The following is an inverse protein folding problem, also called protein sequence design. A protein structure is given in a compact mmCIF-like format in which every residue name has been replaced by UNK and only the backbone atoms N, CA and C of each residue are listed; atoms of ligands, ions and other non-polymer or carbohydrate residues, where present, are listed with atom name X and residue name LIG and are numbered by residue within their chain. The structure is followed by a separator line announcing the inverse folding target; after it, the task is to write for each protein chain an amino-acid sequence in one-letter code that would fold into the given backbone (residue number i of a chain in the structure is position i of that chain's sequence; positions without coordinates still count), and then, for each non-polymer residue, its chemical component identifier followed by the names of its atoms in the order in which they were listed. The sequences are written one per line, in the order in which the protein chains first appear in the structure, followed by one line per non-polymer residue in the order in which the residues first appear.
data_IF_513469216015
#
_entry.id   IF_513469216015
#
_cell.length_a   1.000
_cell.length_b   1.000
_cell.length_c   1.000
_cell.angle_alpha   90.00
_cell.angle_beta   90.00
_cell.angle_gamma   90.00
#
_symmetry.space_group_name_H-M   'P 1'
#
loop_
_entity.id
_entity.type
_entity.pdbx_description
1 polymer ?
#
# COMPACT_ATOMS: atom_id res chain seq x y z
N UNK A 1 25.95 -21.90 -5.15
CA UNK A 1 26.11 -20.64 -4.66
C UNK A 1 24.75 -19.81 -4.58
N UNK A 2 24.07 -20.02 -4.16
CA UNK A 2 22.35 -19.56 -4.00
C UNK A 2 22.42 -17.82 -4.49
N UNK A 3 21.89 -17.18 -5.57
CA UNK A 3 21.80 -15.44 -5.87
C UNK A 3 21.60 -15.07 -4.57
N UNK A 4 22.17 -13.99 -4.70
CA UNK A 4 21.87 -13.46 -3.84
C UNK A 4 19.69 -12.84 -4.30
N UNK A 5 19.50 -12.46 -2.79
CA UNK A 5 17.84 -11.78 -3.26
C UNK A 5 17.52 -11.10 -4.21
N UNK A 6 18.43 -10.12 -4.98
CA UNK A 6 17.94 -8.87 -5.53
C UNK A 6 18.27 -9.91 -6.83
N UNK A 7 19.35 -10.55 -6.67
CA UNK A 7 19.47 -11.16 -8.51
C UNK A 7 18.50 -11.91 -8.58
N UNK A 8 18.32 -13.05 -7.69
CA UNK A 8 17.00 -13.93 -7.92
C UNK A 8 15.93 -13.10 -8.43
N UNK A 9 15.64 -11.81 -7.79
CA UNK A 9 14.31 -10.83 -8.18
C UNK A 9 14.26 -10.48 -10.03
N UNK A 10 15.41 -9.83 -10.07
CA UNK A 10 15.89 -9.71 -11.73
C UNK A 10 15.97 -10.63 -12.28
N UNK A 11 16.12 -12.04 -12.19
CA UNK A 11 15.69 -13.19 -13.03
C UNK A 11 14.29 -13.32 -12.97
N UNK A 12 13.34 -13.65 -11.75
CA UNK A 12 12.62 -13.41 -12.20
C UNK A 12 11.19 -12.53 -11.99
N UNK A 13 11.43 -11.18 -12.55
CA UNK A 13 10.73 -10.46 -12.17
C UNK A 13 9.68 -9.61 -13.74
N UNK A 14 10.15 -10.80 -14.35
CA UNK A 14 9.16 -10.48 -16.18
C UNK A 14 8.12 -11.58 -15.99
N UNK A 15 8.33 -13.09 -15.41
CA UNK A 15 7.36 -13.82 -14.87
C UNK A 15 6.81 -13.22 -14.10
N UNK A 16 6.96 -13.03 -12.66
CA UNK A 16 6.22 -12.25 -11.49
C UNK A 16 5.18 -10.91 -12.25
N UNK A 17 5.42 -10.19 -13.25
CA UNK A 17 4.79 -8.98 -13.77
C UNK A 17 3.96 -9.79 -14.63
N UNK A 18 4.26 -11.17 -15.38
CA UNK A 18 3.51 -11.18 -16.42
C UNK A 18 2.39 -12.39 -15.97
N UNK A 19 2.58 -12.63 -14.62
CA UNK A 19 1.02 -13.54 -13.77
C UNK A 19 -0.62 -12.96 -14.08
N UNK A 20 -1.35 -13.63 -14.27
CA UNK A 20 -2.38 -13.05 -14.45
C UNK A 20 -3.19 -12.54 -13.90
N UNK A 21 -4.14 -11.65 -13.14
CA UNK A 21 -4.34 -10.74 -12.01
C UNK A 21 -5.36 -12.12 -11.24
N UNK A 22 -6.74 -13.09 -11.99
CA UNK A 22 -6.74 -14.18 -11.31
C UNK A 22 -5.83 -15.39 -10.71
N UNK A 23 -4.70 -15.00 -10.74
CA UNK A 23 -4.19 -16.33 -10.27
C UNK A 23 -3.04 -15.52 -9.11
N UNK A 24 -3.20 -14.17 -8.75
CA UNK A 24 -2.89 -13.82 -7.62
C UNK A 24 -3.30 -14.30 -6.28
N UNK A 25 -2.68 -14.93 -5.40
CA UNK A 25 -3.05 -15.25 -3.99
C UNK A 25 -2.49 -14.16 -3.09
N UNK A 26 -3.25 -13.88 -2.36
CA UNK A 26 -2.85 -12.57 -1.00
C UNK A 26 -2.35 -13.96 0.08
N UNK A 27 -1.23 -12.90 0.02
CA UNK A 27 -0.09 -13.72 1.52
C UNK A 27 -0.78 -12.88 2.86
N UNK A 28 -1.58 -13.92 3.86
CA UNK A 28 -2.29 -13.99 4.88
C UNK A 28 -1.50 -14.47 6.24
N UNK A 29 -0.43 -14.15 6.00
CA UNK A 29 0.85 -14.60 7.09
C UNK A 29 1.69 -13.20 7.38
N UNK A 30 1.85 -12.50 7.95
CA UNK A 30 3.01 -11.73 8.30
C UNK A 30 4.18 -11.73 7.59
N UNK A 31 4.67 -10.33 6.80
CA UNK A 31 5.63 -10.61 5.80
C UNK A 31 6.91 -11.22 6.46
N UNK A 32 7.36 -10.77 7.72
CA UNK A 32 9.01 -11.06 8.02
C UNK A 32 8.67 -12.96 8.29
N UNK A 33 7.78 -13.40 8.91
CA UNK A 33 6.93 -14.86 8.76
C UNK A 33 7.22 -15.43 7.52
N UNK A 34 6.53 -14.95 6.47
CA UNK A 34 6.34 -15.29 5.26
C UNK A 34 8.01 -15.47 4.35
N UNK A 35 8.77 -14.34 4.51
CA UNK A 35 10.07 -14.35 4.10
C UNK A 35 11.05 -15.46 4.74
N UNK A 36 10.81 -15.74 5.86
CA UNK A 36 11.71 -16.79 6.90
C UNK A 36 10.54 -18.05 6.48
N UNK A 37 9.56 -18.33 6.35
CA UNK A 37 9.52 -20.02 6.08
C UNK A 37 9.42 -20.16 4.63
N UNK A 38 9.56 -19.44 3.49
CA UNK A 38 10.19 -19.45 2.03
C UNK A 38 11.52 -19.95 2.10
N UNK A 39 12.51 -19.11 2.77
CA UNK A 39 13.50 -19.87 2.72
C UNK A 39 13.85 -20.88 3.43
N UNK A 40 13.51 -21.02 4.83
CA UNK A 40 13.20 -22.56 5.27
C UNK A 40 13.12 -23.70 4.47
N UNK A 41 11.87 -23.44 3.78
CA UNK A 41 10.99 -24.67 2.69
C UNK A 41 12.19 -24.77 1.67
N UNK A 42 13.21 -23.80 0.96
CA UNK A 42 13.70 -23.87 0.26
C UNK A 42 14.99 -24.47 0.40
N UNK A 43 15.36 -24.38 1.80
CA UNK A 43 16.74 -24.89 1.85
C UNK A 43 16.29 -26.28 2.07
N UNK A 44 15.04 -26.57 2.98
CA UNK A 44 14.63 -27.96 3.16
C UNK A 44 14.79 -28.95 2.04
N UNK A 45 13.95 -28.26 0.55
CA UNK A 45 13.79 -29.16 -0.57
C UNK A 45 15.17 -29.53 -1.03
N UNK A 46 16.02 -28.13 -0.81
CA UNK A 46 17.53 -28.71 -1.28
C UNK A 46 18.49 -29.35 -0.72
N UNK A 47 18.49 -29.97 0.54
CA UNK A 47 18.75 -30.95 1.74
C UNK A 47 18.04 -32.02 1.02
N UNK A 48 16.89 -32.09 1.02
CA UNK A 48 15.81 -33.94 0.85
C UNK A 48 15.87 -33.73 -0.83
N UNK A 49 16.53 -33.19 -1.80
CA UNK A 49 16.83 -33.07 -2.93
C UNK A 49 16.23 -34.47 -3.89
N UNK A 50 17.59 -35.37 -3.09
CA UNK A 50 17.51 -36.52 -3.73
C UNK A 50 16.17 -37.65 -3.95
N UNK A 51 15.46 -37.46 -2.39
CA UNK A 51 14.24 -38.12 -2.51
C UNK A 51 13.36 -37.51 -3.23
N UNK A 52 13.30 -36.36 -3.45
CA UNK A 52 12.46 -36.20 -4.63
C UNK A 52 12.40 -36.24 -6.11
N UNK A 53 14.14 -35.79 -6.23
CA UNK A 53 13.99 -36.60 -7.59
C UNK A 53 13.33 -38.10 -7.67
N UNK A 54 13.58 -38.89 -6.74
CA UNK A 54 13.94 -40.52 -6.44
C UNK A 54 11.61 -40.54 -6.38
N UNK A 55 11.16 -39.51 -6.13
CA UNK A 55 9.79 -39.80 -6.19
C UNK A 55 9.18 -38.94 -7.63
N UNK A 56 9.86 -38.61 -8.50
CA UNK A 56 9.45 -37.99 -9.48
C UNK A 56 8.92 -36.65 -9.54
N UNK A 57 9.30 -35.85 -8.86
CA UNK A 57 8.93 -34.74 -9.17
C UNK A 57 9.46 -33.73 -9.89
N UNK A 58 8.76 -32.99 -10.51
CA UNK A 58 9.10 -31.92 -11.51
C UNK A 58 10.48 -31.18 -11.44
N UNK A 59 11.28 -31.60 -11.51
CA UNK A 59 12.89 -30.97 -11.36
C UNK A 59 12.96 -29.68 -11.41
N UNK A 60 12.60 -28.94 -12.72
CA UNK A 60 12.10 -27.16 -12.62
C UNK A 60 11.55 -26.41 -11.24
N UNK A 61 10.59 -27.33 -11.00
CA UNK A 61 10.05 -26.83 -9.06
C UNK A 61 11.65 -26.86 -7.94
N UNK A 62 12.39 -28.05 -8.25
CA UNK A 62 13.41 -28.15 -7.50
C UNK A 62 14.04 -27.01 -7.93
N UNK A 63 15.17 -26.99 -8.89
CA UNK A 63 15.85 -26.06 -9.57
C UNK A 63 15.40 -24.21 -9.21
N UNK A 64 14.16 -23.75 -9.71
CA UNK A 64 13.89 -22.69 -8.80
C UNK A 64 13.32 -22.48 -7.97
N UNK A 65 13.01 -22.96 -7.38
CA UNK A 65 12.70 -22.82 -5.33
C UNK A 65 13.53 -21.81 -4.75
N UNK A 66 14.53 -21.86 -4.57
CA UNK A 66 15.70 -20.98 -3.98
C UNK A 66 15.37 -19.83 -4.72
N UNK A 67 15.44 -19.56 -6.02
CA UNK A 67 15.23 -18.44 -6.28
C UNK A 67 13.88 -17.92 -6.56
N UNK A 68 12.70 -18.59 -6.09
CA UNK A 68 11.21 -17.88 -6.29
C UNK A 68 11.49 -17.12 -4.73
N UNK A 69 12.03 -18.15 -3.79
CA UNK A 69 12.07 -17.42 -2.56
C UNK A 69 12.86 -16.27 -2.09
N UNK A 70 14.18 -16.27 -3.15
CA UNK A 70 14.82 -14.95 -2.92
C UNK A 70 14.07 -14.08 -3.87
N UNK A 71 13.26 -13.68 -4.73
CA UNK A 71 12.74 -12.89 -5.60
C UNK A 71 11.58 -12.86 -4.50
N UNK A 72 10.86 -13.30 -3.86
CA UNK A 72 9.80 -13.14 -3.04
C UNK A 72 10.80 -12.26 -1.64
N UNK A 73 12.09 -12.68 -1.21
CA UNK A 73 12.21 -12.11 0.09
C UNK A 73 12.43 -10.82 -1.06
N UNK A 74 13.29 -10.04 -1.72
CA UNK A 74 13.52 -9.14 -2.11
C UNK A 74 11.90 -8.18 -3.01
N UNK A 75 11.07 -8.55 -3.15
CA UNK A 75 9.68 -7.95 -3.35
C UNK A 75 9.32 -7.61 -1.74
N UNK A 76 9.23 -8.56 -1.16
CA UNK A 76 8.61 -8.48 0.46
C UNK A 76 9.55 -7.25 0.69
N UNK A 77 10.50 -6.49 0.46
CA UNK A 77 11.68 -5.83 1.05
C UNK A 77 11.60 -4.37 0.71
N UNK A 78 11.31 -4.55 -0.82
CA UNK A 78 10.39 -3.19 -1.72
C UNK A 78 9.33 -2.86 -1.17
N UNK A 79 8.53 -4.08 -0.81
CA UNK A 79 7.00 -3.09 0.02
C UNK A 79 7.32 -2.35 1.38
N UNK A 80 8.12 -3.23 2.17
CA UNK A 80 8.39 -2.57 3.31
C UNK A 80 8.67 -1.24 3.48
N UNK A 81 9.67 -1.16 2.14
CA UNK A 81 10.28 0.16 2.27
C UNK A 81 9.39 1.26 1.59
N UNK A 82 8.61 0.61 0.68
CA UNK A 82 7.67 1.84 0.41
C UNK A 82 6.24 2.30 1.53
N UNK A 83 5.98 1.16 2.42
CA UNK A 83 5.27 1.36 3.75
C UNK A 83 5.68 1.95 4.63
N UNK A 84 7.21 2.36 4.35
CA UNK A 84 8.22 2.83 5.49
C UNK A 84 8.08 4.87 4.68
N UNK A 85 8.11 5.06 3.67
CA UNK A 85 7.57 6.44 3.00
C UNK A 85 6.53 7.38 3.51
N UNK A 86 7.12 8.17 4.15
CA UNK A 86 6.92 9.83 4.22
C UNK A 86 6.20 9.85 5.33
N UNK A 87 6.01 9.34 6.83
CA UNK A 87 5.56 9.94 7.99
C UNK A 87 4.76 11.12 8.33
N UNK A 88 6.82 11.91 7.49
CA UNK A 88 6.19 13.52 7.48
C UNK A 88 5.43 14.00 6.88
N UNK A 89 5.35 13.41 5.55
CA UNK A 89 4.23 14.48 4.78
C UNK A 89 2.89 14.03 5.38
N UNK A 90 2.68 13.05 5.66
CA UNK A 90 1.38 12.69 6.69
C UNK A 90 1.01 13.67 7.57
N UNK A 91 2.30 13.71 8.55
CA UNK A 91 2.24 14.85 9.69
C UNK A 91 2.28 16.42 9.60
N UNK A 92 2.86 17.01 8.60
CA UNK A 92 2.58 18.01 7.81
C UNK A 92 0.93 17.67 7.55
N UNK A 93 0.98 17.48 6.56
CA UNK A 93 -0.60 17.39 6.32
C UNK A 93 -2.00 17.46 7.18
N UNK A 94 -1.83 16.64 8.36
CA UNK A 94 -2.79 16.53 9.22
C UNK A 94 -2.71 17.86 10.12
N UNK A 95 -1.32 18.46 10.19
CA UNK A 95 -1.46 19.70 11.01
C UNK A 95 -1.94 20.88 10.24
N UNK A 96 -1.96 20.64 9.03
CA UNK A 96 -1.81 22.19 7.97
C UNK A 96 -3.08 22.07 7.38
N UNK A 97 -3.49 20.77 7.02
CA UNK A 97 -4.96 20.99 6.44
C UNK A 97 -6.20 21.51 6.94
N UNK A 98 -6.31 21.30 8.23
CA UNK A 98 -7.25 22.09 8.95
C UNK A 98 -7.34 24.04 8.52
N UNK A 99 -6.43 24.11 8.30
CA UNK A 99 -6.40 25.73 7.89
C UNK A 99 -6.86 26.00 6.91
N UNK A 100 -6.71 24.94 5.39
CA UNK A 100 -7.00 25.03 4.37
C UNK A 100 -8.33 24.93 4.43
N UNK A 101 -9.24 24.05 5.38
CA UNK A 101 -10.68 24.21 5.48
C UNK A 101 -10.92 25.38 6.40
N UNK A 102 -10.23 25.77 7.42
CA UNK A 102 -11.19 27.17 7.77
C UNK A 102 -11.10 28.67 6.70
N UNK A 103 -9.41 28.55 5.70
CA UNK A 103 -9.46 29.23 5.02
C UNK A 103 -10.22 29.48 3.63
N UNK A 104 -10.51 28.59 3.31
CA UNK A 104 -11.61 28.44 2.50
C UNK A 104 -13.18 28.52 3.09
N UNK A 105 -13.77 28.45 3.94
CA UNK A 105 -14.76 28.89 4.83
C UNK A 105 -15.16 30.40 5.11
N UNK A 106 -13.80 30.98 5.21
CA UNK A 106 -13.57 32.19 5.74
C UNK A 106 -13.24 33.06 4.49
N UNK A 107 -13.52 33.22 3.33
CA UNK A 107 -13.04 33.30 1.74
C UNK A 107 -14.73 33.39 1.28
N UNK A 108 -14.87 32.08 1.68
CA UNK A 108 -16.94 31.59 1.04
C UNK A 108 -17.60 32.82 1.99
N UNK A 109 -17.32 32.87 3.00
CA UNK A 109 -18.26 33.51 3.95
C UNK A 109 -18.21 35.23 3.58
N UNK A 110 -16.98 35.79 3.33
CA UNK A 110 -16.99 37.16 2.61
C UNK A 110 -17.41 37.67 1.68
N UNK A 111 -16.72 36.71 0.70
CA UNK A 111 -17.20 36.88 -1.06
C UNK A 111 -19.28 36.47 -1.02
N UNK A 112 -19.58 35.60 -0.61
CA UNK A 112 -21.10 35.14 -0.60
C UNK A 112 -21.60 36.85 -0.33
N UNK A 113 -20.81 37.70 1.03
CA UNK A 113 -21.35 38.74 1.21
C UNK A 113 -21.09 40.24 0.17
N UNK A 114 -20.19 40.14 -0.29
CA UNK A 114 -19.38 40.63 -1.39
C UNK A 114 -20.38 40.91 -2.26
N UNK A 115 -20.34 39.96 -3.33
CA UNK A 115 -21.33 39.42 -4.29
C UNK A 115 -22.63 39.28 -4.39
N UNK A 116 -23.66 39.26 -3.05
CA UNK A 116 -24.58 38.79 -3.38
C UNK A 116 -25.69 39.76 -4.10
N UNK A 117 -25.16 40.53 -4.84
CA UNK A 117 -26.11 41.68 -5.74
C UNK A 117 -24.95 41.31 -7.41
N UNK A 118 -24.03 40.17 -7.51
CA UNK A 118 -23.86 39.91 -8.64
C UNK A 118 -24.31 38.57 -8.82
N UNK A 119 -24.94 38.50 -9.66
CA UNK A 119 -25.54 36.69 -9.96
C UNK A 119 -24.56 36.08 -10.60
N UNK A 120 -23.83 36.22 -11.30
CA UNK A 120 -22.26 35.53 -12.29
C UNK A 120 -21.66 35.15 -10.92
N UNK A 121 -21.16 36.44 -10.44
CA UNK A 121 -20.18 35.58 -9.22
C UNK A 121 -20.49 34.87 -8.02
N UNK A 122 -22.13 35.17 -8.33
CA UNK A 122 -22.56 33.68 -6.83
C UNK A 122 -22.70 32.80 -7.31
N UNK A 123 -23.33 32.26 -8.69
CA UNK A 123 -22.70 31.18 -9.82
C UNK A 123 -21.43 30.66 -9.52
N UNK A 124 -20.13 31.53 -9.77
CA UNK A 124 -18.83 31.12 -9.20
C UNK A 124 -18.78 30.18 -7.70
N UNK A 125 -19.29 31.22 -7.05
CA UNK A 125 -19.06 30.70 -5.73
C UNK A 125 -19.85 29.37 -5.33
N UNK A 126 -20.89 29.09 -6.01
CA UNK A 126 -21.69 27.93 -6.25
C UNK A 126 -21.22 26.70 -6.58
N UNK A 127 -20.03 27.09 -7.72
CA UNK A 127 -19.20 25.72 -8.48
C UNK A 127 -18.17 25.44 -7.55
N UNK A 128 -17.35 26.55 -6.98
CA UNK A 128 -16.13 26.11 -6.04
C UNK A 128 -17.02 25.65 -5.09
N UNK A 129 -18.13 25.29 -4.48
CA UNK A 129 -18.62 24.93 -3.38
C UNK A 129 -19.08 23.44 -3.82
N UNK A 130 -19.27 22.90 -5.11
CA UNK A 130 -19.72 21.60 -4.83
C UNK A 130 -19.10 20.83 -5.00
N UNK A 131 -17.47 20.52 -4.90
CA UNK A 131 -16.63 19.39 -5.03
C UNK A 131 -16.72 19.58 -3.02
N UNK A 132 -16.28 17.97 -2.82
CA UNK A 132 -16.19 17.34 -1.85
C UNK A 132 -14.97 16.17 -1.84
N UNK A 133 -13.51 16.86 -0.25
CA UNK A 133 -12.82 16.66 -0.37
C UNK A 133 -11.81 17.46 -0.14
N UNK A 134 -10.36 16.70 -0.03
CA UNK A 134 -9.23 17.02 0.15
C UNK A 134 -8.99 17.97 -1.08
N UNK A 135 -8.49 16.92 -2.50
CA UNK A 135 -8.09 17.69 -3.76
C UNK A 135 -9.13 18.99 -3.78
N UNK A 136 -10.62 18.88 -3.51
CA UNK A 136 -11.12 20.09 -3.95
C UNK A 136 -10.77 21.11 -3.02
N UNK A 137 -11.05 21.04 -1.84
CA UNK A 137 -10.44 22.06 -0.79
C UNK A 137 -9.39 23.06 -1.43
N UNK A 138 -8.31 22.45 -2.25
CA UNK A 138 -6.86 22.29 -2.29
C UNK A 138 -7.25 23.45 -3.53
N UNK A 139 -7.85 22.54 -4.24
CA UNK A 139 -8.37 23.48 -5.77
C UNK A 139 -9.19 24.88 -5.66
N UNK A 140 -10.29 24.50 -4.02
CA UNK A 140 -11.02 25.50 -4.27
C UNK A 140 -10.07 26.73 -3.48
N UNK A 141 -9.35 27.08 -2.84
CA UNK A 141 -7.95 27.96 -2.25
C UNK A 141 -7.61 28.61 -3.08
N UNK A 142 -7.24 28.02 -4.45
CA UNK A 142 -6.69 28.98 -5.50
C UNK A 142 -7.79 29.59 -6.45
N UNK A 143 -8.86 28.68 -6.40
CA UNK A 143 -9.66 29.58 -7.65
C UNK A 143 -10.47 30.35 -6.43
N UNK A 144 -10.60 30.66 -5.25
CA UNK A 144 -11.26 31.75 -4.01
C UNK A 144 -10.21 32.91 -3.94
N UNK A 145 -8.61 32.23 -3.74
CA UNK A 145 -7.53 33.49 -4.41
C UNK A 145 -7.84 34.19 -5.96
N UNK A 146 -8.01 33.32 -6.78
CA UNK A 146 -8.04 34.42 -7.97
C UNK A 146 -9.19 34.92 -8.28
N UNK A 147 -10.88 34.98 -7.79
CA UNK A 147 -12.12 35.24 -8.17
C UNK A 147 -12.13 36.40 -7.00
N UNK A 148 -10.93 36.28 -5.43
CA UNK A 148 -11.07 37.75 -5.02
C UNK A 148 -10.10 38.65 -5.37
N UNK A 149 -8.79 38.56 -5.87
CA UNK A 149 -7.79 39.10 -6.59
C UNK A 149 -8.48 40.13 -7.73
N UNK A 150 -9.43 39.32 -8.62
CA UNK A 150 -10.19 40.23 -9.98
C UNK A 150 -11.50 40.98 -9.11
N UNK A 151 -11.98 40.98 -7.93
CA UNK A 151 -12.74 41.64 -7.87
C UNK A 151 -12.35 42.07 -5.98
N UNK A 152 -11.21 42.63 -5.96
CA UNK A 152 -10.69 42.98 -4.52
C UNK A 152 -11.44 44.43 -4.07
N UNK A 153 -11.82 45.25 -5.28
CA UNK A 153 -12.50 46.57 -4.69
C UNK A 153 -13.73 46.35 -3.96
N UNK A 154 -14.21 45.34 -4.57
CA UNK A 154 -15.80 45.17 -3.86
C UNK A 154 -16.09 44.16 -2.40
N UNK A 155 -15.02 43.65 -2.15
CA UNK A 155 -13.88 42.61 -1.06
C UNK A 155 -13.52 43.76 0.22
N UNK A 156 -13.28 45.06 -0.32
CA UNK A 156 -12.83 45.88 0.38
C UNK A 156 -13.60 46.97 1.01
N UNK A 157 -15.17 46.91 0.34
CA UNK A 157 -16.31 47.57 1.05
C UNK A 157 -16.32 46.90 2.29
N UNK A 158 -16.37 45.63 2.77
CA UNK A 158 -16.21 45.13 4.27
C UNK A 158 -15.53 45.47 5.38
N UNK A 159 -15.62 45.74 6.38
CA UNK A 159 -14.25 46.18 6.95
C UNK A 159 -13.77 45.49 7.77
N UNK A 160 -13.99 43.95 8.06
CA UNK A 160 -13.50 43.13 8.62
C UNK A 160 -13.43 42.61 7.44
N UNK A 161 -13.33 42.92 5.92
CA UNK A 161 -12.42 41.86 5.49
C UNK A 161 -10.55 41.95 5.23
N UNK A 162 -10.26 40.88 5.78
CA UNK A 162 -8.76 40.96 6.16
C UNK A 162 -7.98 40.41 4.27
N UNK A 163 -7.38 41.36 3.79
CA UNK A 163 -6.96 41.60 2.31
C UNK A 163 -5.48 40.28 2.29
N UNK A 164 -4.64 39.65 3.72
CA UNK A 164 -3.52 39.02 3.88
C UNK A 164 -4.39 37.61 3.70
N UNK A 165 -5.67 37.30 3.81
CA UNK A 165 -6.35 36.15 3.98
C UNK A 165 -6.49 36.02 2.28
N UNK A 166 -6.04 36.83 1.38
CA UNK A 166 -5.97 36.29 -0.40
C UNK A 166 -5.17 35.69 -0.73
N UNK A 167 -3.65 36.25 -0.38
CA UNK A 167 -2.20 35.86 -0.46
C UNK A 167 -2.09 34.43 0.89
N UNK A 168 -2.60 34.54 1.90
CA UNK A 168 -2.57 32.82 2.63
C UNK A 168 -3.28 31.95 1.75
N UNK A 169 -4.09 32.26 1.27
CA UNK A 169 -4.88 31.07 0.65
C UNK A 169 -3.94 30.44 -0.97
N UNK A 170 -3.19 31.40 -1.62
CA UNK A 170 -2.49 31.29 -2.64
C UNK A 170 -1.09 30.38 -1.86
N UNK A 171 -0.53 30.43 -0.73
CA UNK A 171 0.41 29.89 -0.45
C UNK A 171 0.08 28.81 0.32
N UNK A 172 -1.23 28.73 1.00
CA UNK A 172 -1.11 27.39 1.58
C UNK A 172 -1.98 26.57 0.43
N UNK A 173 -2.78 26.98 -0.81
CA UNK A 173 -2.75 26.01 -1.94
C UNK A 173 -1.43 25.48 -2.38
N UNK A 174 -0.59 26.22 -2.79
CA UNK A 174 0.65 25.46 -3.49
C UNK A 174 1.42 24.47 -2.21
N UNK A 175 1.43 25.09 -1.23
CA UNK A 175 1.67 23.93 0.36
C UNK A 175 0.94 22.88 -0.13
N UNK A 176 -0.41 22.78 0.20
CA UNK A 176 -1.07 21.27 0.45
C UNK A 176 -1.37 21.08 -1.14
N UNK A 177 -0.97 21.29 -2.23
CA UNK A 177 -0.96 21.08 -3.46
C UNK A 177 0.30 19.71 -3.40
N UNK A 178 0.98 20.32 -2.97
CA UNK A 178 2.92 19.45 -2.91
C UNK A 178 2.68 18.30 -1.77
N UNK A 179 1.83 18.65 -1.07
CA UNK A 179 1.74 17.21 -0.23
C UNK A 179 0.66 16.14 -0.71
N UNK A 180 -0.50 16.52 -1.18
CA UNK A 180 -1.60 15.69 -1.76
C UNK A 180 -0.63 15.07 -2.55
N UNK A 181 0.16 15.79 -3.64
CA UNK A 181 1.03 15.21 -5.10
C UNK A 181 1.79 13.85 -4.77
N UNK A 182 2.48 14.04 -3.29
CA UNK A 182 3.83 13.32 -2.87
C UNK A 182 2.65 12.29 -2.44
N UNK A 183 1.65 12.26 -1.15
CA UNK A 183 1.31 11.66 -0.63
C UNK A 183 0.32 10.82 -1.90
N UNK A 184 0.35 10.67 -3.56
CA UNK A 184 -0.14 10.14 -3.95
C UNK A 184 0.85 9.52 -4.54
N UNK A 185 1.46 10.30 -4.82
CA UNK A 185 2.98 9.31 -5.66
C UNK A 185 3.63 7.91 -4.55
N UNK A 186 4.06 8.75 -3.26
CA UNK A 186 3.91 7.12 -2.45
C UNK A 186 2.63 5.81 -2.09
N UNK A 187 1.59 6.62 -2.50
CA UNK A 187 0.02 5.83 -2.44
C UNK A 187 0.34 4.49 -3.40
N UNK A 188 0.68 5.35 -4.81
CA UNK A 188 1.05 4.55 -6.02
C UNK A 188 2.23 3.32 -5.91
N UNK A 189 3.37 4.04 -5.08
CA UNK A 189 4.56 3.52 -5.02
C UNK A 189 4.19 1.86 -4.60
N UNK A 190 3.47 2.07 -2.84
CA UNK A 190 2.86 1.07 -2.23
C UNK A 190 2.04 0.69 -2.98
N UNK A 191 0.84 0.88 -3.93
CA UNK A 191 0.37 -0.18 -4.77
C UNK A 191 0.47 -1.11 -5.46
N UNK A 192 1.92 -0.30 -6.31
CA UNK A 192 2.52 -0.98 -7.52
C UNK A 192 3.95 -2.49 -6.62
N UNK A 193 4.14 -1.57 -5.29
CA UNK A 193 4.91 -2.57 -4.60
C UNK A 193 4.19 -4.19 -3.84
N UNK A 194 3.02 -3.92 -3.56
CA UNK A 194 1.83 -4.35 -2.94
C UNK A 194 1.74 -5.34 -3.94
N UNK A 195 1.11 -4.69 -4.97
CA UNK A 195 0.71 -5.83 -6.32
C UNK A 195 2.24 -6.59 -7.00
N UNK A 196 3.33 -6.13 -6.99
CA UNK A 196 4.54 -6.90 -6.87
C UNK A 196 4.87 -8.11 -5.85
N UNK A 197 4.62 -7.95 -4.33
CA UNK A 197 4.89 -8.29 -3.42
C UNK A 197 3.86 -9.59 -3.36
N UNK A 198 2.43 -9.45 -3.88
CA UNK A 198 1.57 -10.73 -3.61
C UNK A 198 2.09 -11.35 -4.99
N UNK A 199 2.01 -11.31 -6.28
CA UNK A 199 2.64 -11.43 -7.61
C UNK A 199 3.58 -12.17 -6.83
N UNK A 200 4.86 -12.19 -6.92
CA UNK A 200 6.16 -13.03 -6.25
C UNK A 200 5.59 -13.84 -5.27
N UNK A 201 5.17 -13.56 -3.95
CA UNK A 201 4.64 -14.71 -3.36
C UNK A 201 3.47 -15.91 -4.51
N UNK A 202 2.70 -15.56 -4.66
CA UNK A 202 1.97 -16.53 -5.83
C UNK A 202 2.86 -17.55 -6.58
N UNK A 203 3.64 -16.32 -7.09
CA UNK A 203 4.78 -16.87 -7.73
C UNK A 203 5.49 -18.39 -7.63
N UNK A 204 5.58 -17.97 -6.37
CA UNK A 204 6.31 -18.77 -5.26
C UNK A 204 5.68 -20.02 -4.75
N UNK A 205 4.76 -19.76 -4.04
CA UNK A 205 3.45 -20.70 -4.07
C UNK A 205 3.25 -22.29 -5.01
N UNK A 206 2.98 -21.49 -6.66
CA UNK A 206 3.18 -22.44 -7.42
C UNK A 206 4.23 -23.40 -7.17
N UNK A 207 5.37 -23.33 -6.86
CA UNK A 207 6.33 -24.21 -6.62
C UNK A 207 6.20 -25.25 -5.40
N UNK A 208 6.28 -24.28 -4.36
CA UNK A 208 5.81 -24.49 -2.72
C UNK A 208 4.82 -25.74 -2.55
N UNK A 209 3.82 -25.37 -3.17
CA UNK A 209 2.71 -26.10 -2.94
C UNK A 209 2.61 -27.69 -3.40
N UNK A 210 3.21 -27.37 -4.61
CA UNK A 210 3.88 -28.84 -5.41
C UNK A 210 4.87 -29.71 -4.44
N UNK A 211 6.19 -28.78 -3.76
CA UNK A 211 6.94 -29.46 -3.17
C UNK A 211 6.44 -29.95 -1.98
N UNK A 212 5.59 -29.15 -1.20
CA UNK A 212 4.82 -29.72 0.24
C UNK A 212 3.81 -31.04 0.32
N UNK A 213 2.90 -31.24 -1.13
CA UNK A 213 2.40 -32.29 -1.67
C UNK A 213 3.30 -33.28 -1.20
N UNK A 214 4.68 -33.34 -2.52
CA UNK A 214 5.81 -34.47 -2.24
C UNK A 214 6.37 -34.67 -0.63
N UNK A 215 6.22 -33.55 -0.68
CA UNK A 215 6.90 -33.88 1.30
C UNK A 215 6.12 -34.46 2.18
N UNK A 216 4.94 -34.15 2.21
CA UNK A 216 4.00 -35.11 2.94
C UNK A 216 3.83 -36.67 2.42
N UNK A 217 3.88 -37.31 1.11
CA UNK A 217 3.94 -38.31 0.76
C UNK A 217 4.86 -38.97 1.11
N UNK A 218 6.29 -38.50 1.31
CA UNK A 218 7.65 -38.64 1.29
C UNK A 218 7.93 -39.10 3.08
N UNK A 219 7.30 -38.24 3.59
CA UNK A 219 8.03 -37.90 5.49
C UNK A 219 6.45 -37.58 6.17
N UNK A 220 5.56 -38.01 5.66
CA UNK A 220 4.08 -38.44 6.80
C UNK A 220 4.63 -38.83 7.52
N UNK A 221 4.45 -38.88 8.84
CA UNK A 221 4.72 -39.80 10.22
C UNK A 221 5.94 -39.37 10.57
N UNK A 222 6.62 -38.94 10.25
CA UNK A 222 8.15 -38.57 10.70
C UNK A 222 8.11 -37.03 10.88
N UNK A 223 9.34 -36.92 11.84
CA UNK A 223 10.07 -35.57 12.38
C UNK A 223 10.46 -34.58 10.88
N UNK A 224 10.82 -35.57 9.65
CA UNK A 224 11.22 -34.24 8.63
C UNK A 224 9.91 -33.59 7.88
N UNK A 225 8.79 -34.63 8.13
CA UNK A 225 7.70 -33.52 7.15
C UNK A 225 7.39 -32.22 8.36
N UNK A 226 7.42 -31.91 9.82
CA UNK A 226 7.38 -30.75 10.43
C UNK A 226 8.23 -29.51 9.60
N UNK A 227 9.32 -29.72 8.64
CA UNK A 227 10.05 -29.12 8.13
C UNK A 227 9.52 -28.22 6.72
N UNK A 228 8.37 -29.33 6.26
CA UNK A 228 7.76 -28.66 5.40
C UNK A 228 6.03 -27.99 5.78
N UNK A 229 5.69 -27.74 6.79
CA UNK A 229 4.77 -27.05 7.20
C UNK A 229 5.26 -25.61 8.07
N UNK A 230 3.80 -25.00 7.71
CA UNK A 230 3.86 -23.73 8.22
C UNK A 230 3.53 -23.77 10.18
N UNK A 231 4.89 -23.23 10.53
CA UNK A 231 4.64 -22.90 11.86
C UNK A 231 3.87 -21.78 12.46
N UNK A 232 3.73 -20.81 11.46
CA UNK A 232 2.57 -20.07 11.85
C UNK A 232 1.25 -20.71 11.95
N UNK A 233 1.07 -21.24 10.78
CA UNK A 233 -0.82 -21.87 10.54
C UNK A 233 -0.83 -22.36 11.91
N UNK A 234 0.16 -23.76 12.28
CA UNK A 234 -0.06 -24.74 13.09
C UNK A 234 -0.12 -24.32 14.54
N UNK A 235 0.64 -23.25 14.91
CA UNK A 235 0.49 -22.68 16.10
C UNK A 235 -1.10 -21.78 16.42
N UNK A 236 -1.83 -21.16 15.28
CA UNK A 236 -3.06 -20.45 14.93
C UNK A 236 -4.07 -21.63 15.48
N UNK A 237 -3.78 -22.91 14.68
CA UNK A 237 -4.61 -23.85 14.95
C UNK A 237 -4.66 -24.64 16.18
N UNK A 238 -3.54 -24.38 16.81
CA UNK A 238 -3.87 -24.87 18.56
C UNK A 238 -4.40 -23.91 19.37
N UNK A 239 -4.24 -22.36 18.69
CA UNK A 239 -4.85 -21.36 19.93
C UNK A 239 -6.56 -21.51 19.57
N UNK A 240 -6.63 -21.50 18.31
CA UNK A 240 -8.00 -21.61 17.99
C UNK A 240 -9.08 -22.97 18.51
N UNK A 241 -8.53 -23.97 18.63
CA UNK A 241 -8.05 -25.35 19.49
C UNK A 241 -8.49 -25.57 20.63
N UNK A 242 -7.67 -24.57 21.33
CA UNK A 242 -7.34 -24.42 22.82
C UNK A 242 -8.77 -23.80 23.42
N UNK A 243 -9.08 -22.13 22.35
CA UNK A 243 -10.08 -21.68 22.55
C UNK A 243 -11.58 -22.20 22.65
N UNK A 244 -11.67 -22.96 21.31
CA UNK A 244 -13.16 -23.77 21.43
C UNK A 244 -13.15 -24.81 22.32
N UNK A 245 -12.04 -25.70 22.93
CA UNK A 245 -12.59 -26.25 24.36
C UNK A 245 -12.11 -25.57 25.77
N UNK A 246 -12.10 -24.41 25.68
CA UNK A 246 -12.57 -23.28 26.98
C UNK A 246 -13.88 -23.03 27.03
N UNK A 247 -14.48 -22.86 25.49
CA UNK A 247 -15.82 -22.35 25.47
C UNK A 247 -17.03 -23.88 25.44
N UNK A 248 -16.72 -25.25 25.42
CA UNK A 248 -17.35 -26.48 25.48
C UNK A 248 -17.17 -26.88 27.44
N UNK A 249 -16.45 -26.04 27.65
CA UNK A 249 -16.70 -26.27 29.20
C UNK A 249 -17.45 -25.27 30.33
N UNK A 250 -17.95 -24.61 30.04
CA UNK A 250 -18.77 -23.75 30.47
C UNK A 250 -20.62 -23.96 30.42
#
# INVERSE_FOLDING_TARGET
MTPGSEQAYKQCIDDIKAMPKNKIVYCNQPMEIAVNETTQLALATWEDRADFVAAGINQALLDSITRRAGAFAYAAALYQLALEQDPETKRIWDAESPAGYELRRYLLRFMSLAFRDFEELMRQIAHIKEGRGHKDMVLDLLSLNILCEKNMALLAQIPMFDREKVTEARDLHNKLNDLLARSELDANAIGEAKDIYHRAWSYYKEAADEIKIFAQFLYEGTDKHKRYLSDYFQDRGKEGSAAAQKTKAV
#
